data_IF_460315538169
#
_entry.id   IF_460315538169
#
_cell.length_a   1.000
_cell.length_b   1.000
_cell.length_c   1.000
_cell.angle_alpha   90.00
_cell.angle_beta   90.00
_cell.angle_gamma   90.00
#
_symmetry.space_group_name_H-M   'P 1'
#
loop_
_entity.id
_entity.type
_entity.pdbx_description
1 polymer ?
#
# COMPACT_ATOMS: atom_id res chain seq x y z
N UNK A 1 24.54 -6.15 6.36
CA UNK A 1 23.95 -7.36 7.30
C UNK A 1 22.02 -7.42 6.81
N UNK A 2 22.00 -9.08 6.76
CA UNK A 2 20.60 -9.30 6.31
C UNK A 2 20.29 -9.91 7.70
N UNK A 3 19.45 -9.00 8.48
CA UNK A 3 18.64 -9.60 9.93
C UNK A 3 17.17 -10.21 9.30
N UNK A 4 17.08 -11.65 10.07
CA UNK A 4 16.16 -12.41 10.25
C UNK A 4 15.63 -12.74 11.50
N UNK A 5 14.00 -12.39 11.46
CA UNK A 5 13.35 -12.51 12.56
C UNK A 5 12.70 -13.86 11.98
N UNK A 6 12.73 -14.74 13.45
CA UNK A 6 11.65 -15.83 13.13
C UNK A 6 10.30 -15.85 14.48
N UNK A 7 9.12 -15.19 14.22
CA UNK A 7 8.20 -15.78 15.36
C UNK A 7 7.79 -17.20 15.01
N UNK A 8 7.31 -17.63 16.12
CA UNK A 8 6.69 -18.82 16.02
C UNK A 8 5.35 -18.48 17.32
N UNK A 9 3.96 -18.97 16.95
CA UNK A 9 2.87 -18.90 17.59
C UNK A 9 2.36 -19.89 17.69
N UNK A 10 1.77 -20.58 19.02
CA UNK A 10 1.50 -21.71 19.49
C UNK A 10 -0.34 -21.57 19.19
N UNK A 11 -1.19 -21.96 18.22
CA UNK A 11 -1.99 -22.12 17.36
C UNK A 11 -3.12 -23.17 17.58
N UNK A 12 -4.10 -23.21 17.81
CA UNK A 12 -4.89 -23.86 17.56
C UNK A 12 -5.86 -24.23 16.56
N UNK A 13 -6.73 -25.26 15.91
CA UNK A 13 -7.67 -25.18 14.77
C UNK A 13 -8.89 -24.22 14.93
N UNK A 14 -9.00 -23.05 13.89
CA UNK A 14 -9.98 -21.82 14.18
C UNK A 14 -9.50 -20.82 15.08
N UNK A 15 -7.86 -20.71 15.45
CA UNK A 15 -7.34 -19.36 15.79
C UNK A 15 -6.76 -18.53 14.59
N UNK A 16 -6.95 -17.59 14.74
CA UNK A 16 -6.50 -16.29 13.61
C UNK A 16 -5.43 -15.54 14.31
N UNK A 17 -4.29 -15.42 13.14
CA UNK A 17 -3.33 -14.58 13.33
C UNK A 17 -3.66 -13.68 11.99
N UNK A 18 -3.29 -12.39 12.88
CA UNK A 18 -3.32 -11.47 11.92
C UNK A 18 -1.83 -10.75 11.93
N UNK A 19 -1.35 -9.95 11.20
CA UNK A 19 -0.27 -9.42 10.74
C UNK A 19 -0.39 -7.91 10.17
N UNK A 20 0.05 -6.95 10.17
CA UNK A 20 0.14 -5.95 9.93
C UNK A 20 1.71 -5.64 9.53
N UNK A 21 2.03 -4.88 8.41
CA UNK A 21 3.54 -4.67 7.50
C UNK A 21 3.36 -3.53 7.43
N UNK A 22 4.53 -1.89 7.68
CA UNK A 22 4.87 -1.28 7.14
C UNK A 22 6.39 -1.07 6.79
N UNK A 23 6.28 -0.40 5.94
CA UNK A 23 7.62 0.01 5.13
C UNK A 23 8.19 1.71 5.13
N UNK A 24 9.18 2.13 4.87
CA UNK A 24 9.78 3.41 5.27
C UNK A 24 10.95 3.40 4.69
N UNK A 25 11.55 3.76 3.73
CA UNK A 25 12.80 4.13 3.19
C UNK A 25 13.59 4.85 3.99
N UNK A 26 13.32 5.32 5.44
CA UNK A 26 13.94 6.33 5.94
C UNK A 26 14.39 5.69 7.05
N UNK A 27 13.38 5.33 8.04
CA UNK A 27 13.42 4.84 9.10
C UNK A 27 12.42 3.68 9.56
N UNK A 28 12.99 3.04 10.67
CA UNK A 28 11.46 2.13 11.50
C UNK A 28 10.36 2.77 12.20
N UNK A 29 10.60 4.32 12.60
CA UNK A 29 10.51 5.29 13.54
C UNK A 29 9.77 5.71 12.10
N UNK A 30 9.83 5.99 10.88
CA UNK A 30 8.57 6.43 9.68
C UNK A 30 8.00 5.08 9.33
N UNK A 31 8.71 3.92 9.68
CA UNK A 31 7.60 2.46 9.30
C UNK A 31 6.31 2.55 10.14
N UNK A 32 6.98 2.62 11.33
CA UNK A 32 5.30 2.65 12.54
C UNK A 32 4.56 3.94 12.26
N UNK A 33 5.08 5.30 11.93
CA UNK A 33 3.98 6.21 12.11
C UNK A 33 3.30 5.90 10.31
N UNK A 34 3.72 5.84 9.84
CA UNK A 34 2.83 5.11 8.34
C UNK A 34 2.04 3.89 8.87
N UNK A 35 2.11 2.99 9.84
CA UNK A 35 1.35 1.98 9.94
C UNK A 35 0.29 2.71 10.85
N UNK A 36 0.65 3.26 11.62
CA UNK A 36 -0.26 3.86 12.74
C UNK A 36 -1.31 5.12 11.78
N UNK A 37 -1.07 5.60 11.13
CA UNK A 37 -1.80 6.56 10.48
C UNK A 37 -2.60 5.37 8.98
N UNK A 38 -1.93 5.13 8.55
CA UNK A 38 -3.11 4.26 7.63
C UNK A 38 -3.60 3.11 8.49
N UNK A 39 -3.06 2.12 8.84
CA UNK A 39 -4.10 1.31 9.44
C UNK A 39 -3.77 1.18 11.11
N UNK A 40 -4.99 1.98 11.69
CA UNK A 40 -4.81 2.27 13.44
C UNK A 40 -5.58 1.01 13.99
N UNK A 41 -6.14 0.62 13.26
CA UNK A 41 -7.19 -0.17 14.02
C UNK A 41 -6.91 -2.11 13.34
N UNK A 42 -7.10 -2.88 14.52
CA UNK A 42 -7.12 -4.34 13.77
C UNK A 42 -8.37 -4.86 12.95
N UNK A 43 -8.42 -4.21 11.78
CA UNK A 43 -9.69 -4.20 11.23
C UNK A 43 -9.41 -5.16 9.76
N UNK A 44 -9.37 -6.00 9.76
CA UNK A 44 -9.21 -6.36 8.18
C UNK A 44 -10.32 -6.56 7.24
N UNK A 45 -11.02 -6.33 7.73
CA UNK A 45 -12.72 -6.27 6.75
C UNK A 45 -13.03 -4.59 6.28
N UNK A 46 -12.85 -3.77 7.15
CA UNK A 46 -12.87 -2.45 7.59
C UNK A 46 -11.70 -2.07 6.10
N UNK A 47 -10.05 -2.30 6.30
CA UNK A 47 -9.28 -2.14 5.48
C UNK A 47 -9.67 -2.48 3.96
N UNK A 48 -9.79 -3.68 3.68
CA UNK A 48 -10.51 -4.84 2.84
C UNK A 48 -11.70 -3.66 2.23
N UNK A 49 -12.31 -3.34 3.05
CA UNK A 49 -13.59 -2.46 2.38
C UNK A 49 -13.24 -1.49 1.75
N UNK A 50 -12.05 -0.58 2.62
CA UNK A 50 -12.04 0.92 2.34
C UNK A 50 -11.12 0.65 0.93
N UNK A 51 -10.09 -0.08 0.72
CA UNK A 51 -9.52 -0.48 -0.50
C UNK A 51 -10.32 -1.33 -1.53
N UNK A 52 -11.21 -1.78 -1.44
CA UNK A 52 -12.47 -2.04 -2.52
C UNK A 52 -13.11 -0.98 -3.08
N UNK A 53 -13.37 -0.05 -2.37
CA UNK A 53 -14.38 1.19 -2.72
C UNK A 53 -13.55 1.89 -2.79
N UNK A 54 -11.99 2.63 -2.79
CA UNK A 54 -11.42 3.13 -3.35
C UNK A 54 -11.16 2.72 -4.81
N UNK A 55 -10.61 1.73 -5.56
CA UNK A 55 -10.41 1.18 -6.25
C UNK A 55 -11.92 0.96 -7.31
N UNK A 56 -12.74 0.79 -6.79
CA UNK A 56 -13.72 0.74 -7.30
C UNK A 56 -14.22 2.64 -7.91
N UNK A 57 -13.81 3.43 -7.36
CA UNK A 57 -14.24 5.03 -7.63
C UNK A 57 -13.29 5.09 -8.65
N UNK A 58 -11.50 4.57 -8.22
CA UNK A 58 -11.04 4.94 -9.84
C UNK A 58 -11.60 4.30 -11.19
N UNK A 59 -11.81 3.19 -11.28
CA UNK A 59 -11.88 2.01 -12.22
C UNK A 59 -13.75 2.42 -12.61
N UNK A 60 -14.35 3.11 -12.16
CA UNK A 60 -15.84 3.11 -12.53
C UNK A 60 -15.51 5.00 -13.41
N UNK A 61 -14.69 5.31 -13.45
CA UNK A 61 -14.52 6.93 -14.36
C UNK A 61 -14.86 6.95 -15.57
N UNK A 62 -14.34 5.22 -15.61
CA UNK A 62 -14.08 4.89 -17.77
C UNK A 62 -15.52 3.84 -17.41
N UNK A 63 -16.32 3.90 -18.21
CA UNK A 63 -17.48 2.78 -18.11
C UNK A 63 -17.74 2.17 -19.90
N UNK A 64 -17.34 0.94 -20.23
CA UNK A 64 -17.13 0.17 -21.12
C UNK A 64 -18.20 -0.73 -21.47
N UNK A 65 -18.65 -1.35 -22.40
CA UNK A 65 -19.70 -1.60 -23.08
C UNK A 65 -18.91 -2.73 -23.52
N UNK A 66 -19.06 -4.31 -24.03
CA UNK A 66 -19.04 -5.25 -24.24
C UNK A 66 -19.10 -6.55 -23.32
N UNK A 67 -18.48 -7.89 -24.23
CA UNK A 67 -18.27 -8.80 -23.31
C UNK A 67 -17.86 -8.82 -21.95
N UNK A 68 -18.32 -10.38 -20.84
CA UNK A 68 -17.82 -9.96 -19.50
C UNK A 68 -15.89 -10.36 -19.90
N UNK A 69 -15.48 -10.59 -20.81
CA UNK A 69 -14.12 -11.16 -21.32
C UNK A 69 -13.52 -9.60 -21.13
N UNK A 70 -13.99 -9.03 -22.16
CA UNK A 70 -13.93 -7.94 -22.76
C UNK A 70 -13.33 -6.78 -21.99
N UNK A 71 -14.90 -7.06 -20.96
CA UNK A 71 -14.53 -5.52 -19.57
C UNK A 71 -13.84 -6.33 -18.45
N UNK A 72 -13.28 -7.93 -18.80
CA UNK A 72 -12.27 -7.92 -17.47
C UNK A 72 -11.01 -7.75 -17.89
N UNK A 73 -10.50 -7.83 -19.13
CA UNK A 73 -9.19 -7.50 -20.16
C UNK A 73 -9.17 -6.34 -19.71
N UNK A 74 -9.87 -5.11 -20.24
CA UNK A 74 -9.92 -3.42 -19.95
C UNK A 74 -9.95 -3.04 -18.77
N UNK A 75 -10.48 -3.41 -17.76
CA UNK A 75 -10.33 -3.47 -15.90
C UNK A 75 -9.03 -3.69 -15.43
N UNK A 76 -8.73 -5.09 -15.92
CA UNK A 76 -7.43 -5.53 -15.61
C UNK A 76 -6.25 -4.45 -16.18
N UNK A 77 -6.26 -4.12 -17.28
CA UNK A 77 -4.84 -3.28 -17.78
C UNK A 77 -5.20 -1.97 -17.01
N UNK A 78 -6.58 -1.53 -17.17
CA UNK A 78 -6.74 0.23 -16.40
C UNK A 78 -6.28 -0.29 -15.04
N UNK A 79 -6.73 -1.20 -13.99
CA UNK A 79 -6.08 -1.17 -12.79
C UNK A 79 -4.00 -1.15 -12.65
N UNK A 80 -4.03 -2.10 -13.30
CA UNK A 80 -2.26 -2.20 -13.90
C UNK A 80 -1.72 -0.44 -14.20
N UNK A 81 -2.33 -0.11 -15.47
CA UNK A 81 -2.02 1.63 -15.71
C UNK A 81 -2.08 2.50 -14.23
N UNK A 82 -2.87 2.29 -13.22
CA UNK A 82 -3.29 2.96 -12.29
C UNK A 82 -2.00 2.41 -11.91
N UNK A 83 -1.37 1.19 -11.19
CA UNK A 83 -0.42 0.79 -9.98
C UNK A 83 0.42 1.80 -9.49
N UNK A 84 1.09 2.49 -10.65
CA UNK A 84 1.51 3.41 -10.63
C UNK A 84 1.70 4.73 -10.91
N UNK A 85 2.32 5.80 -10.62
CA UNK A 85 3.39 5.85 -9.74
C UNK A 85 3.24 5.47 -8.18
N UNK A 86 4.26 5.02 -7.77
CA UNK A 86 3.91 4.45 -6.12
C UNK A 86 4.02 5.70 -5.33
N UNK A 87 3.64 5.86 -4.33
CA UNK A 87 3.89 7.61 -3.18
C UNK A 87 5.47 6.19 -2.58
N UNK A 88 6.72 7.17 -2.49
CA UNK A 88 7.62 6.16 -1.57
C UNK A 88 8.13 6.95 -0.24
N UNK A 89 7.62 8.44 -0.23
CA UNK A 89 7.70 8.56 0.91
C UNK A 89 6.85 8.52 1.96
N UNK A 90 7.25 8.64 3.00
CA UNK A 90 6.64 8.49 4.52
C UNK A 90 5.14 9.52 4.62
N UNK A 91 4.27 9.53 5.74
CA UNK A 91 3.36 10.25 5.68
C UNK A 91 3.41 11.64 6.31
N UNK A 92 4.75 11.81 7.01
CA UNK A 92 5.51 13.10 7.51
C UNK A 92 5.63 14.05 5.95
N UNK A 93 6.22 13.16 5.02
CA UNK A 93 6.82 13.81 3.45
C UNK A 93 7.99 13.47 3.57
N UNK A 94 8.82 12.84 4.64
CA UNK A 94 10.11 12.23 4.58
C UNK A 94 10.12 11.06 3.29
N UNK A 95 11.46 10.97 2.60
CA UNK A 95 11.75 10.10 1.88
C UNK A 95 13.38 10.27 1.41
N UNK A 96 13.80 8.56 1.06
CA UNK A 96 15.69 8.62 0.50
C UNK A 96 15.42 9.03 -0.81
N UNK A 97 16.51 10.11 -0.88
CA UNK A 97 16.56 10.66 -2.60
C UNK A 97 17.43 9.12 -2.91
N UNK A 98 17.70 9.59 -4.50
CA UNK A 98 18.87 9.09 -5.39
C UNK A 98 20.48 9.33 -4.95
N UNK A 99 20.35 9.91 -3.76
CA UNK A 99 22.11 10.09 -3.21
C UNK A 99 22.32 9.85 -2.14
N UNK A 100 21.40 8.67 -1.25
CA UNK A 100 20.83 8.19 -0.37
C UNK A 100 20.79 8.69 1.13
N UNK A 101 20.25 10.34 0.82
CA UNK A 101 19.91 11.28 2.15
C UNK A 101 18.56 11.28 1.85
N UNK A 102 18.01 11.37 3.49
CA UNK A 102 16.66 11.38 4.02
C UNK A 102 16.62 13.09 4.04
N UNK A 103 15.61 13.23 2.52
CA UNK A 103 14.83 14.56 2.50
C UNK A 103 13.14 14.55 3.04
N UNK A 104 13.06 16.04 2.77
CA UNK A 104 11.48 16.20 2.85
C UNK A 104 10.93 16.57 1.45
N UNK A 105 9.99 15.49 1.05
CA UNK A 105 8.82 16.51 -0.39
C UNK A 105 8.63 17.70 -0.23
N UNK A 106 8.60 18.66 -0.88
CA UNK A 106 8.31 19.85 -1.33
C UNK A 106 6.52 20.40 -1.01
N UNK A 107 5.77 19.52 -1.47
CA UNK A 107 4.56 18.95 -1.90
C UNK A 107 4.01 18.12 -1.08
N UNK A 108 4.55 17.82 0.11
CA UNK A 108 3.70 17.15 1.00
C UNK A 108 4.21 15.38 0.84
N UNK A 109 4.31 14.77 -0.83
CA UNK A 109 4.30 13.49 -1.10
C UNK A 109 5.36 13.79 -2.28
N UNK A 110 5.93 12.20 -2.10
CA UNK A 110 6.86 12.03 -2.97
C UNK A 110 7.18 11.11 -3.95
N UNK A 111 6.64 10.67 -5.21
CA UNK A 111 6.07 9.71 -6.20
C UNK A 111 7.36 8.60 -6.69
N UNK A 112 7.90 7.35 -7.16
CA UNK A 112 8.64 6.63 -7.85
C UNK A 112 8.32 7.36 -9.11
N UNK A 113 9.67 7.53 -9.93
CA UNK A 113 9.19 7.59 -11.18
C UNK A 113 9.78 6.18 -11.59
N UNK A 114 9.53 5.40 -12.44
CA UNK A 114 9.51 3.96 -13.20
C UNK A 114 11.65 3.37 -12.91
#
# INVERSE_FOLDING_TARGET
MIKRIIASFDMQPGDELMMKVALSTTSVDGAKKNLEAEIPAWDFEGVRATAHNEWNNYLSRIEIEGTDDEKTNFYTCFYHALIQPNQISDVDGMYRNAADSIVKAGTGAFYSTF
#
